data_IF_983140699498
#
_entry.id   IF_983140699498
#
_cell.length_a   1.000
_cell.length_b   1.000
_cell.length_c   1.000
_cell.angle_alpha   90.00
_cell.angle_beta   90.00
_cell.angle_gamma   90.00
#
_symmetry.space_group_name_H-M   'P 1'
#
loop_
_entity.id
_entity.type
_entity.pdbx_description
1 polymer ?
#
# COMPACT_ATOMS: atom_id res chain seq x y z
N UNK A 1 -20.65 61.31 -22.81
CA UNK A 1 -20.34 60.39 -23.38
C UNK A 1 -20.07 59.54 -22.96
N UNK A 2 -21.79 58.82 -22.85
CA UNK A 2 -22.28 57.76 -23.94
C UNK A 2 -21.17 56.54 -23.64
N UNK A 3 -21.41 55.26 -23.56
CA UNK A 3 -22.84 54.17 -23.84
C UNK A 3 -23.29 53.59 -23.04
N UNK A 4 -24.36 52.89 -22.58
CA UNK A 4 -24.68 51.54 -22.43
C UNK A 4 -24.00 50.34 -22.44
N UNK A 5 -24.40 49.59 -21.64
CA UNK A 5 -25.51 48.96 -21.01
C UNK A 5 -25.85 47.69 -21.88
N UNK A 6 -26.36 46.55 -20.87
CA UNK A 6 -26.88 45.31 -21.28
C UNK A 6 -27.11 44.38 -19.75
N UNK A 7 -28.27 44.00 -19.54
CA UNK A 7 -27.94 42.80 -18.67
C UNK A 7 -28.69 41.48 -19.17
N UNK A 8 -27.95 40.11 -18.86
CA UNK A 8 -28.67 38.87 -18.86
C UNK A 8 -27.52 37.96 -17.90
N UNK A 9 -28.58 37.91 -17.36
CA UNK A 9 -28.76 36.48 -17.01
C UNK A 9 -27.84 35.28 -16.69
N UNK A 10 -28.48 34.31 -15.87
CA UNK A 10 -27.17 33.70 -15.12
C UNK A 10 -27.80 32.38 -16.40
N UNK A 11 -27.13 30.98 -16.54
CA UNK A 11 -27.16 30.17 -16.59
C UNK A 11 -26.58 28.97 -15.60
N UNK A 12 -27.30 28.34 -14.70
CA UNK A 12 -26.92 27.81 -13.64
C UNK A 12 -26.15 26.26 -14.64
N UNK A 13 -25.18 25.62 -14.30
CA UNK A 13 -24.55 23.84 -13.82
C UNK A 13 -23.88 23.70 -15.53
N UNK A 14 -22.60 23.43 -15.03
CA UNK A 14 -21.81 22.37 -15.18
C UNK A 14 -20.39 22.29 -14.94
N UNK A 15 -20.09 22.26 -13.80
CA UNK A 15 -18.35 22.36 -13.92
C UNK A 15 -17.51 21.77 -12.77
N UNK A 16 -18.03 21.64 -11.66
CA UNK A 16 -17.57 21.64 -10.51
C UNK A 16 -17.28 20.17 -9.61
N UNK A 17 -18.15 19.25 -10.27
CA UNK A 17 -18.00 17.55 -10.06
C UNK A 17 -17.09 16.82 -10.43
N UNK A 18 -16.32 17.02 -11.86
CA UNK A 18 -15.30 16.13 -12.51
C UNK A 18 -13.38 16.17 -11.36
N UNK A 19 -13.51 17.51 -10.86
CA UNK A 19 -12.33 17.98 -9.99
C UNK A 19 -12.31 16.96 -8.94
N UNK A 20 -13.54 16.83 -8.28
CA UNK A 20 -13.65 16.48 -6.61
C UNK A 20 -13.59 14.75 -6.57
N UNK A 21 -14.20 14.11 -7.56
CA UNK A 21 -14.49 12.73 -8.09
C UNK A 21 -12.80 12.27 -8.02
N UNK A 22 -11.91 13.28 -9.35
CA UNK A 22 -10.62 12.51 -9.40
C UNK A 22 -9.28 12.33 -8.54
N UNK A 23 -9.32 13.73 -7.61
CA UNK A 23 -9.12 14.02 -6.33
C UNK A 23 -9.77 12.85 -5.07
N UNK A 24 -10.61 12.62 -5.74
CA UNK A 24 -10.98 11.13 -4.20
C UNK A 24 -10.19 9.89 -4.56
N UNK A 25 -10.08 9.28 -5.99
CA UNK A 25 -9.64 8.64 -6.45
C UNK A 25 -7.79 8.93 -5.77
N UNK A 26 -7.32 9.99 -6.15
CA UNK A 26 -6.01 9.87 -5.49
C UNK A 26 -5.82 9.71 -4.48
N UNK A 27 -6.40 10.31 -3.42
CA UNK A 27 -6.36 10.48 -2.22
C UNK A 27 -6.44 9.03 -1.73
N UNK A 28 -7.60 7.59 -2.14
CA UNK A 28 -7.85 6.58 -1.80
C UNK A 28 -6.28 5.73 -2.19
N UNK A 29 -6.07 5.97 -3.36
CA UNK A 29 -4.45 5.33 -3.67
C UNK A 29 -3.37 5.84 -2.91
N UNK A 30 -3.50 6.79 -2.60
CA UNK A 30 -2.29 7.34 -1.21
C UNK A 30 -2.53 6.70 -0.05
N UNK A 31 -3.70 6.32 0.24
CA UNK A 31 -4.08 6.24 1.34
C UNK A 31 -4.10 4.78 1.80
N UNK A 32 -3.97 3.65 0.52
CA UNK A 32 -3.72 2.15 0.28
C UNK A 32 -2.44 1.97 0.15
N UNK A 33 -1.74 2.41 -0.34
CA UNK A 33 -0.12 2.74 -0.18
C UNK A 33 0.18 2.69 1.01
N UNK A 34 0.00 4.28 1.98
CA UNK A 34 0.48 4.15 3.35
C UNK A 34 -0.16 3.07 3.98
N UNK A 35 -0.91 2.44 3.86
CA UNK A 35 -1.35 1.07 4.56
C UNK A 35 -0.50 0.11 4.41
N UNK A 36 -0.30 -0.24 2.78
CA UNK A 36 0.66 -1.41 2.82
C UNK A 36 1.66 -1.17 3.16
N UNK A 37 2.41 0.03 3.00
CA UNK A 37 3.97 0.35 3.80
C UNK A 37 3.91 -0.17 5.13
N UNK A 38 2.92 0.15 6.01
CA UNK A 38 2.45 -0.07 7.28
C UNK A 38 2.81 -1.91 7.40
N UNK A 39 1.97 -2.48 6.85
CA UNK A 39 1.78 -4.10 6.30
C UNK A 39 3.77 -4.51 6.10
N UNK A 40 4.18 -4.19 5.33
CA UNK A 40 5.37 -4.36 5.13
C UNK A 40 6.59 -4.06 6.17
N UNK A 41 6.14 -2.92 6.71
CA UNK A 41 7.29 -3.02 7.73
C UNK A 41 6.57 -4.02 9.46
N UNK A 42 5.26 -4.28 9.47
CA UNK A 42 5.06 -5.18 10.46
C UNK A 42 5.78 -6.91 9.92
N UNK A 43 5.40 -7.02 8.81
CA UNK A 43 6.17 -8.24 8.30
C UNK A 43 7.28 -8.45 8.07
N UNK A 44 8.35 -7.58 7.83
CA UNK A 44 9.30 -7.53 7.77
C UNK A 44 10.43 -8.18 9.23
N UNK A 45 11.18 -9.03 9.48
CA UNK A 45 11.38 -9.56 10.66
C UNK A 45 13.03 -9.72 10.35
N UNK A 46 13.36 -8.72 9.77
CA UNK A 46 15.32 -8.89 8.99
C UNK A 46 15.54 -7.94 9.47
N UNK A 47 14.98 -6.47 9.01
CA UNK A 47 15.45 -5.35 8.92
C UNK A 47 15.59 -4.62 10.12
N UNK A 48 16.38 -3.92 10.26
CA UNK A 48 16.23 -3.00 12.00
C UNK A 48 15.02 -1.82 12.08
N UNK A 49 14.25 -1.68 12.95
CA UNK A 49 13.25 -1.06 13.04
C UNK A 49 13.72 0.22 12.91
N UNK A 50 14.85 0.93 13.82
CA UNK A 50 15.22 1.71 13.27
C UNK A 50 15.22 2.67 11.90
N UNK A 51 15.85 1.83 11.05
CA UNK A 51 16.56 2.00 10.08
C UNK A 51 14.96 2.40 9.36
N UNK A 52 13.70 1.52 9.60
CA UNK A 52 12.69 0.94 8.69
C UNK A 52 12.12 2.63 8.78
N UNK A 53 11.57 2.58 10.16
CA UNK A 53 11.18 4.31 10.50
C UNK A 53 11.66 5.45 10.11
N UNK A 54 13.63 5.24 10.24
CA UNK A 54 14.06 6.81 9.71
C UNK A 54 14.07 6.87 8.24
N UNK A 55 14.14 5.77 7.82
CA UNK A 55 13.77 5.35 5.75
C UNK A 55 12.41 6.07 5.79
N UNK A 56 11.12 5.57 6.44
CA UNK A 56 9.84 6.23 6.37
C UNK A 56 9.53 7.72 6.26
N UNK A 57 10.05 8.57 7.32
CA UNK A 57 10.75 9.79 7.14
C UNK A 57 11.67 10.39 6.07
N UNK A 58 12.31 9.72 5.01
CA UNK A 58 13.26 10.01 4.31
C UNK A 58 14.93 10.51 5.11
N UNK A 59 15.10 10.21 6.62
CA UNK A 59 16.14 10.34 7.21
C UNK A 59 17.35 8.62 6.91
N UNK A 60 18.72 9.23 6.39
CA UNK A 60 19.58 7.91 6.58
C UNK A 60 20.10 7.73 7.99
N UNK A 61 19.89 6.11 7.99
CA UNK A 61 20.41 5.76 9.17
C UNK A 61 20.97 4.37 8.87
N UNK A 62 21.92 4.39 9.76
CA UNK A 62 22.74 2.99 9.36
C UNK A 62 22.56 1.69 10.40
N UNK A 63 22.23 0.75 10.00
CA UNK A 63 21.38 -0.27 10.82
C UNK A 63 22.47 -0.73 11.84
N UNK A 64 23.79 -0.40 12.04
CA UNK A 64 25.15 -0.89 13.02
C UNK A 64 24.82 0.20 14.28
N UNK A 65 23.99 1.68 13.94
CA UNK A 65 24.23 2.23 14.76
C UNK A 65 22.54 1.74 15.94
N UNK A 66 22.39 0.90 15.29
CA UNK A 66 20.74 0.49 16.06
C UNK A 66 21.59 0.00 17.92
N UNK A 67 22.64 -0.71 18.15
CA UNK A 67 23.00 -1.06 19.40
C UNK A 67 22.41 -2.06 19.68
N UNK A 68 21.52 -3.26 18.81
CA UNK A 68 20.49 -3.89 19.44
C UNK A 68 19.01 -3.39 20.18
N UNK A 69 19.09 -2.17 20.12
CA UNK A 69 17.66 -1.67 20.79
C UNK A 69 16.51 -1.96 20.20
N UNK A 70 16.19 -2.54 18.95
CA UNK A 70 14.89 -2.92 18.19
C UNK A 70 14.79 -4.50 18.61
N UNK A 71 13.80 -5.15 18.21
CA UNK A 71 13.24 -6.36 18.32
C UNK A 71 14.20 -7.14 17.12
N UNK A 72 14.21 -6.53 16.47
CA UNK A 72 14.66 -7.41 15.09
C UNK A 72 16.52 -7.57 15.06
N UNK A 73 17.39 -6.40 15.27
CA UNK A 73 18.29 -6.63 15.71
C UNK A 73 18.84 -7.15 17.12
N UNK A 74 18.50 -7.35 18.00
CA UNK A 74 18.18 -8.26 19.17
C UNK A 74 18.06 -9.62 18.97
N UNK A 75 17.02 -10.43 17.84
CA UNK A 75 16.67 -11.49 17.47
C UNK A 75 18.48 -11.96 16.60
N UNK A 76 18.64 -13.47 17.39
CA UNK A 76 19.90 -13.65 16.42
C UNK A 76 19.29 -14.75 15.37
N UNK A 77 18.58 -14.10 14.18
CA UNK A 77 17.72 -15.21 13.30
C UNK A 77 18.81 -15.20 12.14
N UNK A 78 18.52 -16.25 11.76
CA UNK A 78 19.50 -16.58 10.60
C UNK A 78 18.44 -17.10 9.17
N UNK A 79 18.57 -15.87 8.23
CA UNK A 79 17.48 -16.01 7.69
C UNK A 79 17.98 -16.85 6.29
N UNK A 80 17.42 -17.30 5.37
CA UNK A 80 17.76 -18.17 4.12
C UNK A 80 16.60 -17.87 3.10
N UNK A 81 17.12 -17.33 1.90
CA UNK A 81 16.64 -17.24 1.05
C UNK A 81 15.96 -18.55 0.10
N UNK A 82 14.40 -18.27 -0.27
CA UNK A 82 13.97 -19.69 -0.51
C UNK A 82 13.12 -19.07 -1.82
N UNK A 83 13.17 -19.93 -3.06
CA UNK A 83 12.33 -19.73 -3.77
C UNK A 83 10.48 -20.29 -3.84
N UNK A 84 9.84 -19.43 -4.09
CA UNK A 84 8.53 -19.88 -3.82
C UNK A 84 7.81 -19.58 -4.80
N UNK A 85 8.31 -19.47 -5.91
CA UNK A 85 7.92 -18.86 -7.43
C UNK A 85 6.28 -19.90 -8.10
N UNK A 86 6.84 -21.31 -8.15
CA UNK A 86 6.20 -22.67 -8.18
C UNK A 86 4.99 -22.71 -7.23
N UNK A 87 5.46 -21.84 -5.87
CA UNK A 87 4.22 -22.42 -4.77
C UNK A 87 3.49 -21.09 -5.15
N UNK A 88 3.64 -20.02 -5.61
CA UNK A 88 2.57 -19.02 -5.54
C UNK A 88 1.87 -19.07 -7.11
N UNK A 89 2.72 -19.70 -7.86
CA UNK A 89 1.61 -20.10 -9.25
C UNK A 89 1.09 -21.35 -8.79
N UNK A 90 0.91 -22.08 -8.46
CA UNK A 90 -0.25 -23.07 -7.95
C UNK A 90 -1.45 -22.50 -7.44
N UNK A 91 -0.96 -21.39 -6.32
CA UNK A 91 -2.03 -20.50 -5.48
C UNK A 91 -2.75 -19.31 -6.72
N UNK A 92 -1.95 -18.86 -7.25
CA UNK A 92 -3.01 -18.28 -8.36
C UNK A 92 -3.82 -18.18 -9.28
N UNK A 93 -3.81 -19.42 -10.01
CA UNK A 93 -3.65 -20.28 -11.39
C UNK A 93 -5.55 -21.00 -11.13
N UNK A 94 -5.65 -21.39 -9.77
CA UNK A 94 -7.72 -21.75 -9.59
C UNK A 94 -8.41 -20.35 -9.74
N UNK A 95 -7.55 -19.44 -8.74
CA UNK A 95 -8.11 -17.98 -8.60
C UNK A 95 -8.76 -17.27 -9.64
N UNK A 96 -7.86 -17.45 -10.69
CA UNK A 96 -7.94 -16.92 -12.11
C UNK A 96 -8.98 -17.17 -12.95
N UNK A 97 -9.07 -18.82 -12.29
CA UNK A 97 -10.42 -19.37 -13.29
C UNK A 97 -11.71 -19.34 -12.20
N UNK A 98 -12.06 -19.36 -11.18
CA UNK A 98 -13.25 -19.39 -10.37
C UNK A 98 -14.06 -18.21 -10.60
N UNK A 99 -13.48 -17.08 -10.92
CA UNK A 99 -13.92 -15.53 -11.01
C UNK A 99 -15.25 -15.35 -9.07
N UNK A 100 -14.74 -15.84 -8.27
CA UNK A 100 -15.00 -15.61 -7.03
C UNK A 100 -13.95 -14.65 -6.21
N UNK A 101 -14.75 -13.99 -5.23
CA UNK A 101 -14.23 -13.02 -4.79
C UNK A 101 -13.78 -14.10 -3.13
N UNK A 102 -13.07 -15.13 -3.21
CA UNK A 102 -12.71 -15.73 -1.80
C UNK A 102 -12.42 -14.74 -1.09
N UNK A 103 -12.29 -14.62 0.26
CA UNK A 103 -11.62 -13.90 1.39
C UNK A 103 -10.05 -14.87 1.62
N UNK A 104 -9.10 -14.36 1.55
CA UNK A 104 -7.62 -14.67 2.28
C UNK A 104 -7.97 -15.90 2.96
N UNK A 105 -8.47 -15.70 4.19
CA UNK A 105 -8.79 -16.88 4.59
C UNK A 105 -9.35 -18.60 4.16
N UNK A 106 -9.71 -18.20 2.95
CA UNK A 106 -9.78 -19.82 2.21
C UNK A 106 -8.44 -19.91 1.91
N UNK A 107 -7.67 -19.64 0.85
CA UNK A 107 -6.10 -20.07 0.76
C UNK A 107 -5.87 -20.74 1.44
N UNK A 108 -5.48 -20.59 3.16
CA UNK A 108 -4.69 -22.02 3.95
C UNK A 108 -5.79 -23.04 4.11
N UNK A 109 -6.94 -23.06 3.67
CA UNK A 109 -7.87 -24.21 3.92
C UNK A 109 -7.52 -25.14 2.13
N UNK A 110 -7.51 -24.72 1.24
CA UNK A 110 -7.38 -25.28 0.01
C UNK A 110 -5.56 -25.59 -0.06
N UNK A 111 -4.53 -24.85 0.66
CA UNK A 111 -3.49 -25.42 0.70
C UNK A 111 -2.98 -26.00 2.09
N UNK A 112 -3.19 -26.35 2.36
CA UNK A 112 -3.06 -26.93 4.13
C UNK A 112 -1.99 -28.15 3.15
N UNK A 113 -0.59 -27.78 2.42
CA UNK A 113 0.22 -29.18 2.43
C UNK A 113 0.07 -30.05 3.94
N UNK A 114 0.32 -30.93 4.06
CA UNK A 114 0.52 -32.22 5.20
C UNK A 114 1.88 -31.91 5.57
#
# INVERSE_FOLDING_TARGET
MSSQGVIEQSPLASGSRQTSVANSGRILETNIDNLLRMVSYCENDVDCRCFLQLLHFGEKFDPTNCGKTCDNCSKALSCIEKDVTDIARHLVEPMKSTGQQNSSAHIPKIYRVP
#
